data_IF_011224171695
#
_entry.id   IF_011224171695
#
_cell.length_a   1.000
_cell.length_b   1.000
_cell.length_c   1.000
_cell.angle_alpha   90.00
_cell.angle_beta   90.00
_cell.angle_gamma   90.00
#
_symmetry.space_group_name_H-M   'P 1'
#
loop_
_entity.id
_entity.type
_entity.pdbx_description
1 polymer ?
#
# COMPACT_ATOMS: atom_id res chain seq x y z
N UNK A 1 1.07 9.38 -9.17
CA UNK A 1 2.07 8.23 -8.72
C UNK A 1 2.96 9.21 -7.19
N UNK A 2 2.63 8.00 -5.60
CA UNK A 2 3.32 8.38 -4.54
C UNK A 2 4.21 9.04 -4.86
N UNK A 3 4.73 9.97 -3.71
CA UNK A 3 6.39 10.59 -3.75
C UNK A 3 6.47 11.06 -2.24
N UNK A 4 7.26 9.56 -2.23
CA UNK A 4 8.23 9.31 -0.59
C UNK A 4 9.00 10.95 -0.57
N UNK A 5 9.61 10.89 0.76
CA UNK A 5 10.49 12.36 1.06
C UNK A 5 11.77 11.68 0.52
N UNK A 6 12.08 10.42 0.37
CA UNK A 6 13.56 10.01 0.01
C UNK A 6 13.32 8.77 -0.30
N UNK A 7 14.51 7.82 -0.70
CA UNK A 7 14.62 6.72 -1.17
C UNK A 7 15.91 6.42 0.08
N UNK A 8 16.13 6.98 0.93
CA UNK A 8 17.23 6.55 1.43
C UNK A 8 16.54 5.84 3.15
N UNK A 9 16.84 4.91 3.32
CA UNK A 9 16.37 4.00 4.47
C UNK A 9 16.65 5.01 5.97
N UNK A 10 16.14 5.12 6.55
CA UNK A 10 16.60 5.41 7.73
C UNK A 10 17.55 4.68 8.97
N UNK A 11 18.41 4.78 9.84
CA UNK A 11 19.10 3.78 10.23
C UNK A 11 18.71 2.95 10.90
N UNK A 12 17.41 2.90 11.72
CA UNK A 12 16.58 1.78 12.45
C UNK A 12 16.03 0.62 10.89
N UNK A 13 16.02 0.88 9.93
CA UNK A 13 15.86 0.27 8.66
C UNK A 13 16.70 -0.71 7.97
N UNK A 14 16.49 -1.69 7.24
CA UNK A 14 17.26 -2.33 6.17
C UNK A 14 16.90 -2.88 5.11
N UNK A 15 17.14 -2.23 4.05
CA UNK A 15 16.93 -3.18 2.68
C UNK A 15 17.22 -4.47 2.57
N UNK A 16 16.41 -5.28 2.22
CA UNK A 16 16.94 -6.59 2.16
C UNK A 16 15.81 -7.29 1.16
N UNK A 17 16.64 -8.36 0.94
CA UNK A 17 15.42 -9.32 0.36
C UNK A 17 14.70 -10.43 1.43
N UNK A 18 13.43 -10.52 1.17
CA UNK A 18 12.57 -11.60 2.10
C UNK A 18 12.26 -12.85 0.96
N UNK A 19 12.82 -13.80 1.26
CA UNK A 19 12.34 -15.00 0.73
C UNK A 19 11.33 -15.65 1.53
N UNK A 20 10.66 -16.25 0.53
CA UNK A 20 8.90 -17.02 0.43
C UNK A 20 9.02 -17.95 -0.16
N UNK A 21 8.20 -18.40 0.15
CA UNK A 21 7.51 -20.14 -0.46
C UNK A 21 7.11 -19.35 -1.98
N UNK A 22 7.11 -17.96 -2.59
CA UNK A 22 6.16 -17.83 -3.48
C UNK A 22 6.97 -16.69 -4.12
N UNK A 23 8.59 -16.79 -3.85
CA UNK A 23 9.58 -15.64 -4.53
C UNK A 23 10.21 -14.59 -3.48
N UNK A 24 11.29 -14.01 -3.99
CA UNK A 24 11.78 -13.15 -3.14
C UNK A 24 11.13 -11.81 -3.33
N UNK A 25 11.10 -11.03 -2.12
CA UNK A 25 10.22 -9.65 -2.53
C UNK A 25 11.22 -8.55 -1.62
N UNK A 26 11.55 -7.72 -2.19
CA UNK A 26 12.21 -6.25 -1.55
C UNK A 26 11.61 -5.82 -0.61
N UNK A 27 12.31 -5.41 0.50
CA UNK A 27 11.66 -4.93 1.81
C UNK A 27 12.41 -3.77 2.38
N UNK A 28 12.11 -2.97 2.88
CA UNK A 28 12.26 -2.37 3.98
C UNK A 28 12.04 -2.88 5.61
N UNK A 29 13.00 -3.34 6.23
CA UNK A 29 12.68 -3.86 7.53
C UNK A 29 13.20 -3.23 8.57
N UNK A 30 12.56 -2.12 9.44
CA UNK A 30 12.98 -1.77 10.05
C UNK A 30 12.65 -2.35 11.83
N UNK A 31 13.59 -1.85 12.51
CA UNK A 31 13.62 -2.56 14.01
C UNK A 31 13.49 -1.92 15.14
N UNK A 32 13.01 -2.25 16.33
CA UNK A 32 12.93 -1.00 17.44
C UNK A 32 14.71 -1.66 18.26
N UNK A 33 15.00 -0.67 18.92
CA UNK A 33 16.17 -1.09 19.79
C UNK A 33 15.68 -2.62 20.47
N UNK A 34 14.81 -2.50 20.97
CA UNK A 34 14.88 -4.24 21.60
C UNK A 34 13.75 -4.95 20.97
N UNK A 35 12.98 -5.99 22.06
CA UNK A 35 12.52 -6.71 21.52
C UNK A 35 10.90 -6.08 21.05
N UNK A 36 10.35 -6.71 19.51
CA UNK A 36 9.27 -5.49 19.05
C UNK A 36 7.97 -6.20 19.79
N UNK A 37 7.07 -5.38 20.29
CA UNK A 37 5.96 -5.70 20.99
C UNK A 37 5.01 -5.69 20.05
N UNK A 38 4.88 -5.48 18.52
CA UNK A 38 4.17 -6.53 17.15
C UNK A 38 5.15 -5.81 15.81
N UNK A 39 4.67 -6.70 15.08
CA UNK A 39 4.91 -6.47 13.74
C UNK A 39 4.04 -6.29 12.59
N UNK A 40 4.11 -4.79 11.92
CA UNK A 40 2.96 -4.46 10.98
C UNK A 40 3.91 -5.31 9.16
N UNK A 41 3.34 -5.72 8.77
CA UNK A 41 3.59 -5.88 7.12
C UNK A 41 2.67 -4.41 6.96
N UNK A 42 3.50 -4.02 5.93
CA UNK A 42 3.06 -2.58 4.69
C UNK A 42 2.87 -2.19 3.07
N UNK A 43 1.82 -2.82 2.61
CA UNK A 43 1.80 -2.93 1.49
C UNK A 43 1.08 -1.79 0.58
N UNK A 44 2.28 -0.88 -0.83
CA UNK A 44 1.71 0.25 -0.94
C UNK A 44 0.68 0.33 -2.58
N UNK A 45 0.36 0.99 -2.78
CA UNK A 45 -0.38 1.38 -3.32
C UNK A 45 -0.25 1.39 -4.90
N UNK A 46 -1.13 1.57 -5.94
CA UNK A 46 -1.31 1.31 -7.10
C UNK A 46 0.07 2.21 -7.72
N UNK A 47 1.15 1.62 -8.78
CA UNK A 47 2.21 2.95 -8.69
C UNK A 47 3.25 2.97 -7.69
N UNK A 48 3.17 2.71 -6.56
CA UNK A 48 3.63 2.87 -5.00
C UNK A 48 4.82 1.83 -5.15
N UNK A 49 5.77 1.86 -4.03
CA UNK A 49 7.05 1.13 -3.49
C UNK A 49 6.61 1.02 -2.09
N UNK A 50 8.14 -0.39 -1.53
CA UNK A 50 7.90 0.14 0.03
C UNK A 50 8.77 1.43 0.51
N UNK A 51 8.96 2.23 -0.07
CA UNK A 51 9.66 3.59 0.15
C UNK A 51 8.38 4.54 0.59
N UNK A 52 6.86 4.05 0.30
CA UNK A 52 5.89 4.86 0.30
C UNK A 52 5.71 5.15 2.07
N UNK A 53 6.19 4.41 2.75
CA UNK A 53 5.93 4.09 4.23
C UNK A 53 7.55 4.42 4.69
N UNK A 54 8.18 5.44 3.77
CA UNK A 54 9.77 5.33 4.49
C UNK A 54 9.88 6.27 6.05
N UNK A 55 8.67 7.32 5.84
CA UNK A 55 8.66 8.50 6.73
C UNK A 55 8.12 7.72 8.17
N UNK A 56 7.04 6.88 8.11
CA UNK A 56 6.67 6.02 9.07
C UNK A 56 7.21 4.92 9.94
N UNK A 57 8.66 4.58 9.41
CA UNK A 57 9.38 3.50 9.66
C UNK A 57 9.84 3.73 11.49
N UNK A 58 10.61 4.96 11.47
CA UNK A 58 11.16 5.34 12.66
C UNK A 58 9.89 5.66 13.87
N UNK A 59 9.35 6.59 13.57
CA UNK A 59 7.78 6.86 14.48
C UNK A 59 7.20 5.11 15.24
N UNK A 60 7.34 4.05 13.58
CA UNK A 60 6.77 2.87 14.28
C UNK A 60 7.47 2.30 15.09
N UNK A 61 8.92 2.09 14.93
CA UNK A 61 10.36 1.77 15.80
C UNK A 61 10.23 2.68 17.44
N UNK A 62 10.10 3.76 17.47
CA UNK A 62 10.22 4.54 18.31
C UNK A 62 8.76 3.92 19.35
N UNK A 63 7.58 3.38 18.90
CA UNK A 63 6.84 2.92 19.34
C UNK A 63 6.75 1.70 19.42
N UNK A 64 7.96 1.02 19.31
CA UNK A 64 8.11 -0.25 20.09
C UNK A 64 7.25 -1.56 18.98
N UNK A 65 7.53 -1.25 17.96
CA UNK A 65 7.12 -1.85 16.23
C UNK A 65 7.94 -2.23 15.33
N UNK A 66 8.07 -3.19 14.84
CA UNK A 66 8.64 -3.86 14.38
C UNK A 66 8.53 -3.94 12.54
N UNK A 67 8.78 -2.95 11.50
CA UNK A 67 7.73 -2.44 10.32
C UNK A 67 8.31 -2.92 9.39
N UNK A 68 7.73 -4.08 8.59
CA UNK A 68 8.36 -4.50 7.33
C UNK A 68 7.94 -4.27 5.93
N UNK A 69 8.17 -3.09 4.75
CA UNK A 69 7.47 -2.45 4.06
C UNK A 69 8.04 -3.24 2.72
N UNK A 70 7.13 -3.69 2.11
CA UNK A 70 7.31 -4.63 1.06
C UNK A 70 7.22 -3.83 -0.57
N UNK A 71 8.04 -4.20 -1.34
CA UNK A 71 7.48 -4.47 -3.05
C UNK A 71 6.55 -5.70 -2.95
N UNK A 72 5.35 -5.07 -3.17
CA UNK A 72 4.63 -6.31 -4.12
C UNK A 72 4.80 -6.56 -5.49
N UNK A 73 4.59 -8.33 -5.74
CA UNK A 73 5.21 -8.98 -7.18
C UNK A 73 5.31 -7.83 -8.17
N UNK A 74 6.05 -7.43 -9.17
CA UNK A 74 6.48 -6.50 -9.77
C UNK A 74 6.17 -5.40 -10.08
N UNK A 75 6.65 -4.79 -8.65
CA UNK A 75 6.82 -3.60 -8.44
C UNK A 75 8.33 -2.78 -7.82
N UNK A 76 8.96 -1.90 -8.58
CA UNK A 76 10.32 -1.42 -8.37
C UNK A 76 11.16 -2.36 -7.86
N UNK A 77 11.76 -2.78 -6.88
CA UNK A 77 12.97 -3.81 -7.03
C UNK A 77 12.79 -5.48 -6.63
N UNK A 78 10.91 -5.83 -6.54
CA UNK A 78 10.83 -7.00 -6.67
C UNK A 78 10.12 -7.42 -7.85
N UNK A 79 10.67 -8.44 -8.51
CA UNK A 79 10.88 -8.69 -9.81
C UNK A 79 9.41 -9.82 -9.98
N UNK A 80 8.90 -9.96 -11.31
CA UNK A 80 7.79 -10.31 -11.80
C UNK A 80 7.24 -10.51 -13.31
N UNK A 81 6.58 -11.41 -13.52
CA UNK A 81 6.21 -12.24 -14.92
C UNK A 81 5.73 -11.16 -15.53
N UNK A 82 5.93 -11.03 -17.42
CA UNK A 82 5.26 -10.53 -18.44
C UNK A 82 3.91 -10.62 -18.12
N UNK A 83 3.25 -11.52 -17.68
CA UNK A 83 2.06 -11.99 -18.18
C UNK A 83 0.94 -11.83 -17.28
N UNK A 84 -0.23 -10.66 -17.11
CA UNK A 84 -1.02 -10.20 -16.31
C UNK A 84 -1.83 -10.88 -15.53
N UNK A 85 -2.04 -12.12 -15.92
CA UNK A 85 -2.63 -13.02 -14.89
C UNK A 85 -1.74 -13.85 -13.59
N UNK A 86 -0.34 -13.25 -13.46
CA UNK A 86 0.36 -13.81 -12.30
C UNK A 86 -0.03 -12.55 -11.54
N UNK A 87 -0.48 -11.56 -11.96
CA UNK A 87 -1.31 -10.02 -10.83
C UNK A 87 -2.51 -10.32 -10.48
N UNK A 88 -3.40 -11.34 -10.78
CA UNK A 88 -4.51 -11.69 -10.44
C UNK A 88 -4.57 -11.05 -8.55
N UNK A 89 -5.51 -10.88 -8.29
CA UNK A 89 -5.73 -10.13 -6.96
C UNK A 89 -5.49 -11.50 -5.79
N UNK A 90 -5.70 -12.97 -6.09
CA UNK A 90 -5.56 -13.42 -5.76
C UNK A 90 -4.37 -14.44 -5.45
N UNK A 91 -3.63 -13.63 -6.51
CA UNK A 91 -2.14 -14.27 -6.53
C UNK A 91 -1.42 -13.10 -5.67
N UNK A 92 -1.91 -12.05 -5.68
CA UNK A 92 -0.85 -10.92 -5.04
C UNK A 92 -1.77 -10.95 -3.11
N UNK A 93 -3.07 -11.60 -3.61
CA UNK A 93 -3.43 -12.32 -1.57
C UNK A 93 -2.41 -13.36 -1.18
N UNK A 94 -2.36 -14.13 -2.02
CA UNK A 94 -1.57 -15.15 -1.66
C UNK A 94 0.00 -14.50 -1.59
N UNK A 95 0.20 -14.30 -2.02
CA UNK A 95 1.86 -13.06 -1.92
C UNK A 95 1.47 -12.82 -0.04
N UNK A 96 1.30 -12.35 0.09
CA UNK A 96 0.87 -11.21 1.36
C UNK A 96 0.76 -12.28 2.33
N UNK A 97 -0.06 -13.55 2.53
CA UNK A 97 0.19 -14.53 3.36
C UNK A 97 1.49 -15.07 3.15
N UNK A 98 2.06 -15.20 2.40
CA UNK A 98 3.45 -15.93 2.20
C UNK A 98 4.80 -14.68 2.54
N UNK A 99 4.69 -13.53 2.60
CA UNK A 99 5.12 -12.26 3.30
C UNK A 99 4.62 -13.01 5.01
N UNK A 100 3.69 -12.29 5.13
CA UNK A 100 3.14 -12.92 6.57
C UNK A 100 4.02 -14.08 7.43
N UNK A 101 3.78 -15.04 6.70
CA UNK A 101 4.42 -16.50 7.10
C UNK A 101 5.88 -16.31 7.30
N UNK A 102 6.61 -15.63 6.58
CA UNK A 102 8.29 -15.25 6.22
C UNK A 102 8.68 -14.59 7.27
N UNK A 103 7.96 -13.16 7.57
CA UNK A 103 8.35 -12.16 8.73
C UNK A 103 7.98 -12.88 9.92
N UNK A 104 7.63 -14.23 10.41
CA UNK A 104 7.11 -14.06 11.63
C UNK A 104 5.61 -13.72 11.94
N UNK A 105 4.47 -15.05 12.19
CA UNK A 105 3.02 -14.60 12.69
C UNK A 105 3.07 -14.31 14.13
N UNK A 106 1.82 -13.67 14.59
CA UNK A 106 0.62 -13.00 14.09
C UNK A 106 1.14 -11.60 13.67
N UNK A 107 0.58 -10.86 12.75
CA UNK A 107 1.36 -9.06 12.54
C UNK A 107 0.14 -8.75 11.97
N UNK A 108 0.30 -7.33 12.26
CA UNK A 108 -1.00 -6.15 11.50
C UNK A 108 -0.41 -6.19 10.10
N UNK A 109 -1.23 -5.90 9.68
CA UNK A 109 -1.78 -5.71 8.18
C UNK A 109 -2.29 -4.30 7.52
N UNK A 110 -1.65 -3.82 7.31
CA UNK A 110 -1.63 -2.51 6.55
C UNK A 110 -1.41 -2.29 5.06
N UNK A 111 -2.50 -2.07 4.72
CA UNK A 111 -2.85 -1.37 2.99
C UNK A 111 -2.80 0.03 2.68
N UNK A 112 -2.20 0.24 1.83
CA UNK A 112 -2.58 1.80 1.11
C UNK A 112 -2.92 1.32 0.04
N UNK A 113 -4.50 2.00 -0.72
CA UNK A 113 -4.97 2.20 -1.81
C UNK A 113 -5.23 0.70 -2.21
N UNK A 114 -4.40 0.37 -3.67
CA UNK A 114 -4.57 -0.70 -3.94
C UNK A 114 -4.39 -1.79 -3.06
N UNK A 115 -3.20 -1.47 -2.32
CA UNK A 115 -2.74 -2.30 -1.23
C UNK A 115 -3.79 -3.20 -0.10
N UNK A 116 -4.66 -2.07 0.10
CA UNK A 116 -5.70 -2.43 0.97
C UNK A 116 -6.39 -3.15 0.44
N UNK A 117 -6.70 -3.17 -0.72
CA UNK A 117 -7.92 -3.82 -1.50
C UNK A 117 -7.61 -5.19 -1.74
N UNK A 118 -6.04 -5.69 -1.69
CA UNK A 118 -4.94 -6.57 -1.80
C UNK A 118 -4.80 -7.56 -0.11
N UNK A 119 -4.83 -6.25 0.64
CA UNK A 119 -4.63 -6.89 2.34
C UNK A 119 -6.45 -7.09 2.64
N UNK A 120 -7.33 -6.80 2.25
CA UNK A 120 -8.45 -7.52 2.38
C UNK A 120 -8.75 -8.86 1.97
N UNK A 121 -8.30 -8.56 0.19
CA UNK A 121 -8.15 -10.49 -0.15
C UNK A 121 -7.34 -10.93 0.34
N UNK A 122 -6.01 -11.00 1.50
CA UNK A 122 -5.43 -12.00 1.74
C UNK A 122 -6.30 -12.27 3.36
N UNK A 123 -6.84 -11.01 3.38
CA UNK A 123 -7.65 -11.74 4.81
C UNK A 123 -9.21 -12.35 4.72
N UNK A 124 -9.65 -12.01 3.59
CA UNK A 124 -10.48 -12.92 2.89
C UNK A 124 -10.22 -14.18 2.66
N UNK A 125 -9.10 -14.74 2.25
CA UNK A 125 -8.60 -15.94 1.70
C UNK A 125 -8.06 -16.78 2.79
N UNK A 126 -7.57 -16.36 4.12
CA UNK A 126 -6.40 -16.61 5.02
C UNK A 126 -6.66 -15.46 6.45
N UNK A 127 -6.97 -15.08 7.14
CA UNK A 127 -6.87 -14.16 8.27
C UNK A 127 -6.34 -14.96 9.42
N UNK A 128 -5.62 -16.04 9.70
CA UNK A 128 -5.35 -16.78 10.67
C UNK A 128 -3.93 -15.81 10.97
N UNK A 129 -3.07 -15.42 10.29
CA UNK A 129 -1.82 -14.42 9.93
C UNK A 129 -1.97 -13.40 10.77
N UNK A 130 -3.12 -12.39 10.77
CA UNK A 130 -3.36 -11.03 10.92
C UNK A 130 -3.71 -11.36 12.29
N UNK A 131 -3.63 -10.15 13.19
CA UNK A 131 -3.88 -9.57 14.62
C UNK A 131 -5.45 -8.60 14.24
N UNK A 132 -4.76 -7.45 13.35
CA UNK A 132 -5.74 -6.48 12.68
C UNK A 132 -5.29 -6.09 11.68
N UNK A 133 -5.77 -5.47 11.05
CA UNK A 133 -6.62 -5.16 9.11
C UNK A 133 -6.41 -3.34 9.34
N UNK A 134 -5.32 -2.27 8.76
CA UNK A 134 -5.43 -1.28 8.47
C UNK A 134 -5.65 -1.40 7.05
N UNK A 135 -6.83 -0.36 6.31
CA UNK A 135 -6.96 -0.12 5.32
C UNK A 135 -6.98 1.68 4.89
N UNK A 136 -6.09 1.87 4.49
CA UNK A 136 -5.47 2.82 4.39
C UNK A 136 -5.66 3.75 3.52
N UNK A 137 -6.68 5.09 2.80
CA UNK A 137 -6.82 5.67 1.67
C UNK A 137 -7.46 4.34 0.79
N UNK A 138 -8.30 3.45 1.40
CA UNK A 138 -8.71 1.87 0.73
C UNK A 138 -10.34 2.00 0.58
N UNK A 139 -10.47 2.16 -0.39
CA UNK A 139 -12.13 2.07 -0.57
C UNK A 139 -12.87 0.69 -0.45
N UNK A 140 -14.55 0.67 -0.46
CA UNK A 140 -15.22 -0.73 -0.36
C UNK A 140 -14.83 -1.14 -1.86
N UNK A 141 -14.79 -0.33 -2.88
CA UNK A 141 -14.79 -1.28 -4.31
C UNK A 141 -14.33 -0.26 -5.03
N UNK A 142 -14.16 -0.33 -6.70
CA UNK A 142 -13.86 0.53 -7.51
C UNK A 142 -13.68 1.82 -7.57
N UNK A 143 -13.00 2.28 -7.90
CA UNK A 143 -12.50 4.23 -7.25
C UNK A 143 -13.36 4.88 -8.36
N UNK A 144 -12.98 6.00 -8.04
CA UNK A 144 -14.07 7.35 -8.45
C UNK A 144 -13.87 7.32 -9.80
N UNK A 145 -15.10 7.67 -10.72
CA UNK A 145 -15.05 7.94 -12.12
C UNK A 145 -13.87 8.62 -12.89
N UNK A 146 -13.77 9.56 -12.48
CA UNK A 146 -12.67 10.54 -12.27
C UNK A 146 -11.06 9.75 -12.70
N UNK A 147 -10.47 8.67 -11.31
CA UNK A 147 -10.02 8.23 -11.11
C UNK A 147 -9.40 6.54 -12.16
N UNK A 148 -10.99 6.09 -12.35
CA UNK A 148 -11.05 4.80 -13.84
C UNK A 148 -10.88 5.29 -14.72
N UNK A 149 -10.68 6.85 -15.39
CA UNK A 149 -10.18 7.13 -16.63
C UNK A 149 -9.04 7.61 -16.45
N UNK A 150 -8.52 8.56 -15.76
CA UNK A 150 -6.61 8.26 -15.15
C UNK A 150 -6.16 6.63 -15.12
N UNK A 151 -6.74 5.73 -14.74
CA UNK A 151 -6.23 4.59 -14.96
C UNK A 151 -6.04 3.67 -16.06
N UNK A 152 -7.54 4.06 -16.75
CA UNK A 152 -7.69 3.51 -18.29
C UNK A 152 -6.68 4.44 -19.05
N UNK A 153 -6.46 5.32 -19.05
CA UNK A 153 -5.19 6.30 -20.07
C UNK A 153 -4.09 5.92 -19.46
N UNK A 154 -3.82 5.14 -18.43
CA UNK A 154 -2.05 4.67 -18.13
C UNK A 154 -2.21 3.46 -18.59
N UNK A 155 -3.35 2.79 -18.45
CA UNK A 155 -3.42 1.50 -18.78
C UNK A 155 -3.04 1.17 -20.51
N UNK A 156 -4.19 2.38 -21.41
CA UNK A 156 -3.85 2.02 -22.87
C UNK A 156 -2.63 2.77 -23.29
N UNK A 157 -1.97 3.60 -22.53
CA UNK A 157 -0.44 4.30 -22.81
C UNK A 157 0.70 2.91 -22.44
N UNK A 158 0.09 2.22 -21.32
CA UNK A 158 1.59 0.70 -21.51
C UNK A 158 1.19 -0.07 -22.26
N UNK A 159 0.12 -0.31 -22.88
CA UNK A 159 -0.58 -1.63 -24.06
C UNK A 159 0.56 -0.99 -25.27
N UNK A 160 0.79 0.06 -25.70
CA UNK A 160 1.17 0.83 -26.69
C UNK A 160 2.72 1.28 -26.74
N UNK A 161 3.03 1.52 -25.40
CA UNK A 161 4.26 2.71 -25.51
C UNK A 161 5.37 1.70 -24.37
N UNK A 162 6.44 2.27 -24.65
CA UNK A 162 7.29 1.07 -23.29
C UNK A 162 7.39 2.21 -21.87
N UNK A 163 7.53 1.54 -21.24
CA UNK A 163 7.49 2.70 -20.01
C UNK A 163 8.60 3.69 -19.57
N UNK A 164 9.60 4.22 -20.66
CA UNK A 164 10.18 5.14 -20.41
C UNK A 164 9.81 6.09 -21.55
N UNK A 165 8.93 5.88 -22.59
CA UNK A 165 7.94 7.27 -23.12
C UNK A 165 6.50 7.28 -22.18
N UNK A 166 6.03 6.10 -21.43
CA UNK A 166 5.19 6.56 -20.72
C UNK A 166 5.86 7.86 -19.50
N UNK A 167 7.12 7.64 -19.05
CA UNK A 167 7.59 8.24 -18.47
C UNK A 167 7.68 9.66 -18.63
N UNK A 168 7.95 9.96 -19.79
CA UNK A 168 8.44 11.24 -20.58
C UNK A 168 7.08 11.78 -20.69
N UNK A 169 6.03 11.07 -21.04
CA UNK A 169 4.48 11.41 -21.01
C UNK A 169 3.94 12.12 -20.23
N UNK A 170 3.78 11.69 -18.63
CA UNK A 170 3.93 12.18 -17.70
C UNK A 170 4.55 12.96 -16.99
N UNK A 171 5.58 13.08 -17.33
CA UNK A 171 6.80 14.26 -16.88
C UNK A 171 6.51 16.03 -17.94
N UNK A 172 5.96 15.55 -19.01
CA UNK A 172 5.82 16.43 -19.55
C UNK A 172 4.51 17.49 -19.43
N UNK A 173 3.90 16.39 -18.83
CA UNK A 173 2.35 17.11 -18.18
C UNK A 173 2.80 17.31 -16.76
N UNK A 174 3.70 17.80 -16.14
CA UNK A 174 3.88 18.25 -14.72
C UNK A 174 3.87 19.36 -14.60
N UNK A 175 3.71 20.52 -13.86
CA UNK A 175 3.76 21.74 -13.91
C UNK A 175 5.28 21.99 -13.62
N UNK A 176 6.09 23.06 -14.63
CA UNK A 176 7.33 23.12 -14.47
C UNK A 176 8.23 23.18 -13.03
N UNK A 177 7.56 24.13 -12.02
CA UNK A 177 7.89 24.03 -10.75
C UNK A 177 8.31 23.01 -9.92
N UNK A 178 7.55 21.81 -10.42
CA UNK A 178 7.83 20.95 -9.78
C UNK A 178 9.07 19.90 -10.40
N UNK A 179 10.18 20.37 -9.84
CA UNK A 179 11.52 19.23 -10.65
C UNK A 179 11.86 19.01 -9.07
N UNK A 180 11.33 17.56 -9.14
CA UNK A 180 11.48 16.42 -7.31
C UNK A 180 12.85 16.89 -7.29
N UNK A 181 13.38 17.11 -6.02
CA UNK A 181 14.84 16.32 -5.34
C UNK A 181 15.12 15.07 -5.89
N UNK A 182 14.07 14.44 -5.86
CA UNK A 182 14.11 12.62 -6.02
C UNK A 182 13.67 12.29 -7.46
N UNK A 183 13.69 13.25 -8.51
CA UNK A 183 13.21 13.06 -9.90
C UNK A 183 13.96 11.60 -11.02
N UNK A 184 14.81 11.59 -10.37
CA UNK A 184 16.00 10.21 -10.62
C UNK A 184 15.70 9.21 -10.06
N UNK A 185 14.80 8.72 -8.61
CA UNK A 185 14.76 7.47 -8.22
C UNK A 185 13.29 7.48 -8.68
N UNK A 186 12.15 8.73 -8.68
CA UNK A 186 11.21 8.18 -8.71
C UNK A 186 11.01 7.90 -10.47
N UNK A 187 12.16 8.43 -11.07
CA UNK A 187 12.19 6.96 -12.87
C UNK A 187 12.43 6.11 -12.58
N UNK A 188 13.69 6.05 -11.54
CA UNK A 188 13.86 4.48 -11.69
C UNK A 188 13.22 3.85 -11.13
N UNK A 189 12.18 4.12 -9.77
CA UNK A 189 11.56 3.12 -9.33
C UNK A 189 9.85 3.17 -10.74
N UNK A 190 9.58 4.12 -11.57
CA UNK A 190 9.41 3.37 -12.54
C UNK A 190 9.44 2.78 -13.88
N UNK A 191 11.01 2.54 -14.19
CA UNK A 191 11.03 1.97 -15.18
C UNK A 191 11.72 0.66 -14.56
N UNK A 192 11.64 0.42 -13.47
CA UNK A 192 12.02 -1.23 -13.02
C UNK A 192 10.16 -1.54 -12.81
N UNK A 193 9.27 -0.85 -12.37
CA UNK A 193 7.99 -1.79 -12.10
C UNK A 193 7.89 -2.38 -13.65
N UNK A 194 7.10 -3.72 -13.31
CA UNK A 194 6.66 -4.37 -14.70
C UNK A 194 4.89 -3.21 -15.05
N UNK A 195 5.11 -3.23 -16.36
CA UNK A 195 4.33 -2.94 -17.13
C UNK A 195 2.72 -4.06 -17.35
N UNK A 196 3.06 -5.11 -17.12
CA UNK A 196 2.00 -5.92 -17.16
C UNK A 196 1.36 -5.97 -15.81
N UNK A 197 1.94 -5.50 -14.67
CA UNK A 197 1.89 -5.25 -13.08
C UNK A 197 1.07 -4.40 -13.59
N UNK A 198 1.48 -3.05 -13.97
CA UNK A 198 0.03 -1.97 -13.69
C UNK A 198 -0.95 -1.94 -14.34
N UNK A 199 -0.65 -2.83 -15.15
CA UNK A 199 -1.93 -2.98 -16.51
C UNK A 199 -2.80 -3.80 -15.67
N UNK A 200 -2.55 -5.04 -15.12
CA UNK A 200 -3.38 -6.18 -14.12
C UNK A 200 -4.03 -5.25 -13.07
N UNK A 201 -3.29 -4.57 -12.62
CA UNK A 201 -3.73 -4.18 -10.99
C UNK A 201 -4.45 -2.75 -11.67
N UNK A 202 -4.09 -1.94 -12.28
CA UNK A 202 -5.46 -0.89 -12.76
C UNK A 202 -6.51 -1.19 -13.34
N UNK A 203 -6.26 -2.33 -13.96
CA UNK A 203 -7.78 -2.96 -14.42
C UNK A 203 -8.75 -3.50 -13.14
N UNK A 204 -8.11 -4.20 -12.30
CA UNK A 204 -8.28 -4.12 -10.64
C UNK A 204 -9.34 -2.80 -10.32
N UNK A 205 -8.57 -1.84 -9.99
CA UNK A 205 -8.84 -0.85 -9.22
C UNK A 205 -10.21 -0.44 -10.16
N UNK A 206 -10.35 -0.82 -11.21
CA UNK A 206 -11.38 -0.29 -11.76
C UNK A 206 -12.27 -1.41 -11.96
N UNK A 207 -12.80 -2.22 -11.61
CA UNK A 207 -13.64 -3.55 -11.44
C UNK A 207 -13.82 -4.01 -10.41
N UNK A 208 -12.95 -3.71 -9.07
CA UNK A 208 -13.33 -4.41 -7.84
C UNK A 208 -14.53 -4.49 -7.23
N UNK A 209 -15.08 -5.17 -7.16
CA UNK A 209 -16.40 -5.55 -6.24
C UNK A 209 -16.61 -4.75 -5.27
N UNK A 210 -18.00 -4.28 -4.47
CA UNK A 210 -18.07 -4.48 -3.17
C UNK A 210 -17.72 -5.66 -1.90
N UNK A 211 -16.88 -5.52 -1.53
CA UNK A 211 -16.47 -6.87 -0.76
C UNK A 211 -16.78 -6.48 1.41
N UNK A 212 -17.19 -5.27 1.68
CA UNK A 212 -17.78 -5.01 2.57
C UNK A 212 -17.99 -5.57 3.85
N UNK A 213 -19.01 -6.47 2.82
CA UNK A 213 -19.90 -7.68 4.25
C UNK A 213 -19.35 -8.83 4.13
N UNK A 214 -18.61 -9.27 3.56
CA UNK A 214 -17.56 -10.04 3.46
C UNK A 214 -16.64 -9.96 4.91
N UNK A 215 -15.97 -8.96 4.35
CA UNK A 215 -14.63 -8.54 5.35
C UNK A 215 -15.03 -8.31 6.67
N UNK A 216 -16.67 -7.71 6.91
CA UNK A 216 -17.43 -7.42 8.20
C UNK A 216 -17.80 -8.69 8.88
N UNK A 217 -17.85 -9.87 8.28
CA UNK A 217 -18.11 -10.86 8.89
C UNK A 217 -16.77 -11.77 9.42
N UNK A 218 -15.69 -10.92 9.05
CA UNK A 218 -14.44 -11.41 9.57
C UNK A 218 -14.31 -11.21 10.93
N UNK A 219 -14.32 -12.48 12.25
CA UNK A 219 -14.27 -12.35 13.42
C UNK A 219 -13.58 -13.30 13.68
N UNK A 220 -12.75 -13.13 15.13
CA UNK A 220 -12.49 -12.00 15.60
C UNK A 220 -11.20 -11.30 15.03
N UNK A 221 -11.24 -9.93 14.38
CA UNK A 221 -10.22 -9.15 13.39
C UNK A 221 -10.61 -7.69 13.60
N UNK A 222 -9.73 -7.10 15.01
CA UNK A 222 -9.65 -5.23 14.56
C UNK A 222 -9.59 -4.86 13.28
N UNK A 223 -10.70 -3.92 12.73
CA UNK A 223 -10.12 -3.32 11.47
C UNK A 223 -9.81 -1.83 11.55
N UNK A 224 -9.18 -1.17 11.16
CA UNK A 224 -9.24 0.45 10.79
C UNK A 224 -9.14 1.01 9.66
N UNK A 225 -9.76 1.89 9.62
CA UNK A 225 -9.93 2.77 7.98
C UNK A 225 -9.52 4.04 8.62
N UNK A 226 -8.46 4.48 7.67
CA UNK A 226 -7.26 5.81 7.48
C UNK A 226 -7.78 6.42 6.67
N UNK A 227 -7.87 7.88 6.48
CA UNK A 227 -7.76 8.54 5.46
C UNK A 227 -6.95 9.96 5.30
N UNK A 228 -6.77 10.79 4.50
CA UNK A 228 -6.60 12.06 4.57
C UNK A 228 -7.95 12.63 4.86
N UNK A 229 -7.55 14.07 4.82
CA UNK A 229 -8.79 14.93 5.03
C UNK A 229 -9.77 15.27 3.52
N UNK A 230 -8.73 15.28 2.58
CA UNK A 230 -9.25 15.15 1.34
C UNK A 230 -8.92 14.11 0.65
N UNK A 231 -9.63 12.92 -0.15
CA UNK A 231 -9.22 11.83 -1.01
C UNK A 231 -10.04 11.62 -1.96
N UNK A 232 -9.37 12.18 -3.39
CA UNK A 232 -10.01 12.18 -4.46
C UNK A 232 -10.23 10.38 -5.22
N UNK A 233 -9.74 9.31 -5.03
CA UNK A 233 -9.54 8.19 -5.38
C UNK A 233 -10.98 7.67 -4.63
N UNK A 234 -11.38 7.65 -3.54
CA UNK A 234 -12.40 7.30 -2.99
C UNK A 234 -12.86 8.31 -1.73
N UNK A 235 -13.86 9.50 -2.16
CA UNK A 235 -14.58 10.21 -1.60
C UNK A 235 -14.71 9.76 0.01
N UNK A 236 -14.25 11.09 1.05
CA UNK A 236 -14.10 10.44 2.48
C UNK A 236 -15.75 10.24 2.81
N UNK A 237 -16.61 10.50 2.40
CA UNK A 237 -17.94 10.04 3.10
C UNK A 237 -18.36 8.87 2.74
N UNK A 238 -17.60 8.06 1.69
CA UNK A 238 -17.56 6.46 1.13
C UNK A 238 -16.99 5.72 2.30
N UNK A 239 -15.93 6.17 2.76
CA UNK A 239 -14.61 5.67 3.68
C UNK A 239 -15.15 6.08 4.92
N UNK A 240 -16.38 6.32 5.15
CA UNK A 240 -16.93 6.92 6.87
C UNK A 240 -18.08 5.96 7.11
N UNK A 241 -18.56 5.63 5.74
CA UNK A 241 -19.74 4.85 5.43
C UNK A 241 -18.97 3.45 5.16
N UNK A 242 -18.20 2.77 4.71
CA UNK A 242 -17.45 1.99 4.55
C UNK A 242 -16.77 1.56 6.27
N UNK A 243 -15.92 2.36 6.71
CA UNK A 243 -15.37 2.30 8.69
C UNK A 243 -17.33 1.82 9.06
N UNK A 244 -18.09 2.27 9.35
CA UNK A 244 -19.14 1.74 10.00
C UNK A 244 -19.60 0.42 9.69
N UNK A 245 -19.84 0.17 8.26
CA UNK A 245 -20.68 -0.77 7.80
C UNK A 245 -19.63 -2.24 8.15
N UNK A 246 -18.55 -2.13 8.32
CA UNK A 246 -17.01 -2.95 9.20
C UNK A 246 -17.37 -2.90 11.06
N UNK A 247 -18.17 -1.80 11.48
CA UNK A 247 -17.37 -1.81 12.88
C UNK A 247 -15.63 -1.91 13.33
N UNK A 248 -15.16 -0.93 12.13
CA UNK A 248 -14.32 -0.37 12.02
C UNK A 248 -13.98 0.98 12.85
N UNK A 249 -12.82 0.83 13.70
CA UNK A 249 -11.98 2.44 14.13
C UNK A 249 -12.04 3.56 12.84
N UNK A 250 -12.09 4.43 13.21
CA UNK A 250 -11.91 5.52 11.45
C UNK A 250 -11.25 6.51 12.27
N UNK A 251 -10.46 7.10 11.48
CA UNK A 251 -9.25 8.04 11.47
C UNK A 251 -9.08 9.11 10.37
N UNK A 252 -9.62 10.00 10.52
CA UNK A 252 -9.22 11.28 9.84
C UNK A 252 -7.86 11.72 9.69
N UNK A 253 -6.88 12.03 9.13
CA UNK A 253 -5.44 12.81 8.98
C UNK A 253 -5.84 14.01 8.51
N UNK A 254 -5.68 14.97 9.42
CA UNK A 254 -6.14 16.29 9.14
C UNK A 254 -4.92 16.80 8.13
N UNK A 255 -5.19 17.64 6.89
CA UNK A 255 -3.94 18.15 6.38
C UNK A 255 -3.71 17.35 5.20
N UNK A 256 -4.13 16.03 5.57
CA UNK A 256 -3.57 14.56 4.79
C UNK A 256 -4.56 14.82 3.38
N UNK A 257 -4.02 14.20 2.00
CA UNK A 257 -4.71 13.90 1.24
C UNK A 257 -5.13 12.23 0.92
N UNK A 258 -4.52 11.81 -0.34
CA UNK A 258 -4.30 10.30 -0.24
C UNK A 258 -3.72 9.32 0.33
N UNK A 259 -2.21 10.42 0.20
CA UNK A 259 -1.42 9.93 0.94
C UNK A 259 -0.94 9.96 2.34
N UNK A 260 -1.74 9.32 3.16
CA UNK A 260 -1.77 10.58 4.55
C UNK A 260 -0.27 9.75 5.44
N UNK A 261 0.41 8.75 4.63
CA UNK A 261 1.92 8.32 5.10
C UNK A 261 3.01 8.94 4.63
N UNK A 262 2.44 10.22 3.59
CA UNK A 262 3.70 10.73 2.91
C UNK A 262 2.96 12.44 3.28
N UNK A 263 2.18 12.42 3.09
CA UNK A 263 1.44 14.39 4.03
C UNK A 263 1.23 14.20 4.73
N UNK A 264 1.32 13.41 6.18
CA UNK A 264 1.14 13.75 7.86
C UNK A 264 1.69 12.74 8.24
N UNK A 265 2.83 12.36 8.12
CA UNK A 265 3.58 10.68 8.59
C UNK A 265 3.13 10.49 9.90
N UNK A 266 3.91 11.56 11.31
CA UNK A 266 3.62 11.92 11.83
C UNK A 266 2.28 11.28 12.91
N UNK A 267 1.52 12.52 12.36
CA UNK A 267 0.07 12.28 12.98
C UNK A 267 -0.86 10.76 12.52
N UNK A 268 -0.49 10.45 11.13
CA UNK A 268 -0.33 9.59 10.81
C UNK A 268 0.01 7.82 11.57
N UNK A 269 1.49 7.89 11.93
CA UNK A 269 2.07 7.05 12.95
C UNK A 269 1.16 7.18 13.91
N UNK A 270 1.09 8.18 14.54
CA UNK A 270 0.69 8.23 16.22
C UNK A 270 -1.13 7.49 15.91
N UNK A 271 -1.98 7.77 14.98
CA UNK A 271 -2.68 6.89 14.27
C UNK A 271 -3.09 5.11 14.59
N UNK A 272 -2.19 4.97 13.91
CA UNK A 272 -1.65 3.85 13.31
C UNK A 272 -1.29 2.81 14.85
N UNK A 273 -0.54 3.52 15.64
CA UNK A 273 -0.15 2.58 16.74
C UNK A 273 -1.09 2.94 18.16
N UNK A 274 -1.44 3.63 18.13
CA UNK A 274 -2.75 3.95 19.53
C UNK A 274 -4.00 2.64 18.63
N UNK A 275 -3.98 2.42 17.44
CA UNK A 275 -5.00 1.18 17.08
C UNK A 275 -4.33 -0.02 17.40
N UNK A 276 -2.94 0.02 17.50
CA UNK A 276 -2.20 -1.35 17.87
C UNK A 276 -2.27 -1.74 19.27
N UNK A 277 -1.82 -0.56 19.70
CA UNK A 277 -1.77 -0.20 21.70
C UNK A 277 -3.28 -1.00 21.76
N UNK A 278 -4.02 -1.42 21.28
CA UNK A 278 -5.64 -1.73 21.37
C UNK A 278 -6.60 -0.56 21.70
N UNK A 279 -6.09 0.41 21.33
CA UNK A 279 -7.24 2.08 21.16
C UNK A 279 -8.60 1.17 19.89
N UNK A 280 -9.62 0.59 20.49
CA UNK A 280 -10.33 0.05 19.60
C UNK A 280 -11.52 0.98 19.75
#
# INVERSE_FOLDING_TARGET
MSRPPTFTPPSCARARFLSTRRGRFAVLDARPAGEPQGTVLLLPGFTGSKEDFIALLEPFTEAGYRAVAVDGRGQFETEGPDTQEAYAQSELASDVLAQAEAIGTPVHLLGHSLGGQIARAAVLLDRSPFVSLTLMSSGPAQVSPVQRERVKLLSDALVTMTMEQVWQAMRAMDPPEETPVDGADLQRRWLRTSAAQLIATGRQLTVEPDRVAELAAVQPLPKHVVSGEQDDTWPVPLLDAMAERLGARRTVVGGAQHSPNTDRPQETATALTDFWDGGH
#
